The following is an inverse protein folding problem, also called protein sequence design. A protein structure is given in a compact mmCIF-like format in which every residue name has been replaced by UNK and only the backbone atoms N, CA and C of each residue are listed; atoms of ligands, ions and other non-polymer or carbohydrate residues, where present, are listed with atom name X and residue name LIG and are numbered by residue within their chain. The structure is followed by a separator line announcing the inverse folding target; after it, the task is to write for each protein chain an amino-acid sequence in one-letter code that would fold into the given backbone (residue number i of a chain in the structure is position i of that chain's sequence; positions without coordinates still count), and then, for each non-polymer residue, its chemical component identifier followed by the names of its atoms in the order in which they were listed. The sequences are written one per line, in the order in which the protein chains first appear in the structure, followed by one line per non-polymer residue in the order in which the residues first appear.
data_IF_565425659315
#
_entry.id   IF_565425659315
#
_cell.length_a   1.000
_cell.length_b   1.000
_cell.length_c   1.000
_cell.angle_alpha   90.00
_cell.angle_beta   90.00
_cell.angle_gamma   90.00
#
_symmetry.space_group_name_H-M   'P 1'
#
loop_
_entity.id
_entity.type
_entity.pdbx_description
1 polymer ?
2 non-polymer ?
3 non-polymer ?
4 non-polymer ?
5 water ?
#
# COMPACT_ATOMS: atom_id res chain seq x y z
N UNK A 21 4.18 12.69 -27.54
CA UNK A 21 3.39 11.46 -27.51
C UNK A 21 2.06 11.63 -26.76
N UNK A 22 0.98 11.09 -27.33
CA UNK A 22 -0.35 11.17 -26.72
C UNK A 22 -1.08 9.82 -26.79
N UNK A 23 -2.22 9.72 -26.13
CA UNK A 23 -3.04 8.52 -26.17
C UNK A 23 -4.52 8.86 -26.07
N UNK A 24 -5.36 7.96 -26.56
CA UNK A 24 -6.80 8.12 -26.54
C UNK A 24 -7.44 7.09 -25.61
N UNK A 25 -8.31 7.56 -24.71
CA UNK A 25 -9.04 6.69 -23.79
C UNK A 25 -10.50 7.09 -23.85
N UNK A 26 -11.35 6.17 -24.34
CA UNK A 26 -12.81 6.34 -24.47
C UNK A 26 -13.18 7.66 -25.18
N UNK A 27 -12.52 7.91 -26.30
CA UNK A 27 -12.70 9.11 -27.12
C UNK A 27 -12.04 10.38 -26.60
N UNK A 28 -11.37 10.31 -25.42
CA UNK A 28 -10.69 11.45 -24.82
C UNK A 28 -9.19 11.41 -25.07
N UNK A 29 -8.59 12.55 -25.44
CA UNK A 29 -7.17 12.65 -25.75
C UNK A 29 -6.38 13.15 -24.54
N UNK A 30 -5.23 12.53 -24.30
CA UNK A 30 -4.36 12.88 -23.18
C UNK A 30 -2.95 13.05 -23.68
N UNK A 31 -2.26 14.12 -23.29
CA UNK A 31 -0.87 14.23 -23.71
C UNK A 31 0.03 13.73 -22.58
N UNK A 32 1.06 12.95 -22.92
CA UNK A 32 2.00 12.39 -21.96
C UNK A 32 3.03 13.45 -21.55
N UNK A 33 3.18 13.69 -20.23
CA UNK A 33 4.18 14.64 -19.74
C UNK A 33 5.45 13.89 -19.39
N UNK A 34 5.30 12.65 -18.85
CA UNK A 34 6.41 11.77 -18.48
C UNK A 34 5.92 10.42 -17.90
N UNK A 35 6.82 9.44 -17.85
CA UNK A 35 6.64 8.13 -17.26
C UNK A 35 7.02 8.26 -15.78
N UNK A 36 6.08 7.94 -14.87
CA UNK A 36 6.17 7.98 -13.41
C UNK A 36 6.80 6.67 -12.95
N UNK A 37 6.32 5.56 -13.53
CA UNK A 37 6.75 4.23 -13.12
C UNK A 37 6.55 3.13 -14.14
N UNK A 38 7.01 1.93 -13.76
CA UNK A 38 6.98 0.72 -14.58
C UNK A 38 7.00 -0.53 -13.72
N UNK A 39 6.61 -1.64 -14.33
CA UNK A 39 6.56 -2.95 -13.70
C UNK A 39 5.99 -3.98 -14.64
N UNK A 40 6.81 -4.96 -15.02
CA UNK A 40 6.43 -6.02 -15.94
C UNK A 40 6.09 -5.47 -17.31
N UNK A 41 4.84 -5.67 -17.75
CA UNK A 41 4.39 -5.17 -19.06
C UNK A 41 3.52 -3.89 -18.93
N UNK A 42 3.58 -3.23 -17.75
CA UNK A 42 2.86 -2.01 -17.50
C UNK A 42 3.76 -0.78 -17.23
N UNK A 43 3.25 0.40 -17.63
CA UNK A 43 3.89 1.71 -17.50
C UNK A 43 2.86 2.67 -16.93
N UNK A 44 3.27 3.58 -16.03
CA UNK A 44 2.40 4.62 -15.44
C UNK A 44 2.91 5.96 -15.96
N UNK A 45 2.00 6.78 -16.50
CA UNK A 45 2.30 8.10 -17.03
C UNK A 45 1.59 9.23 -16.32
N UNK A 46 2.26 10.39 -16.23
CA UNK A 46 1.71 11.66 -15.79
C UNK A 46 1.22 12.31 -17.11
N UNK A 47 -0.09 12.57 -17.21
CA UNK A 47 -0.72 13.07 -18.44
C UNK A 47 -1.61 14.31 -18.19
N UNK A 48 -2.04 14.95 -19.30
CA UNK A 48 -2.99 16.04 -19.26
C UNK A 48 -4.14 15.77 -20.22
N UNK A 49 -5.38 16.08 -19.81
CA UNK A 49 -6.49 15.99 -20.76
C UNK A 49 -6.51 17.33 -21.57
N UNK A 50 -7.58 17.57 -22.34
CA UNK A 50 -7.75 18.77 -23.18
C UNK A 50 -7.98 20.05 -22.37
N UNK A 51 -8.50 19.94 -21.14
CA UNK A 51 -8.73 21.08 -20.23
C UNK A 51 -7.48 21.36 -19.36
N UNK A 52 -6.37 20.65 -19.65
CA UNK A 52 -5.07 20.71 -18.98
C UNK A 52 -5.15 20.22 -17.54
N UNK A 53 -6.04 19.24 -17.26
CA UNK A 53 -6.18 18.60 -15.95
C UNK A 53 -5.23 17.41 -15.94
N UNK A 54 -4.53 17.24 -14.82
CA UNK A 54 -3.53 16.22 -14.61
C UNK A 54 -4.14 14.88 -14.14
N UNK A 55 -3.64 13.77 -14.70
CA UNK A 55 -4.05 12.41 -14.36
C UNK A 55 -2.84 11.50 -14.40
N UNK A 56 -3.01 10.30 -13.84
CA UNK A 56 -2.05 9.22 -13.94
C UNK A 56 -2.74 8.20 -14.86
N UNK A 57 -2.07 7.78 -15.94
CA UNK A 57 -2.59 6.75 -16.81
C UNK A 57 -1.71 5.53 -16.72
N UNK A 58 -2.29 4.39 -16.34
CA UNK A 58 -1.57 3.13 -16.33
C UNK A 58 -1.87 2.44 -17.67
N UNK A 59 -0.81 2.13 -18.41
CA UNK A 59 -0.91 1.37 -19.65
C UNK A 59 -0.38 -0.04 -19.38
N UNK A 60 -1.12 -1.07 -19.80
CA UNK A 60 -0.73 -2.48 -19.63
C UNK A 60 -0.71 -3.15 -21.01
N UNK A 61 0.46 -3.68 -21.43
CA UNK A 61 0.59 -4.42 -22.68
C UNK A 61 0.18 -5.89 -22.40
N UNK A 62 -0.90 -6.35 -23.06
CA UNK A 62 -1.46 -7.70 -22.87
C UNK A 62 -1.00 -8.76 -23.89
N UNK A 63 -0.15 -8.38 -24.87
CA UNK A 63 0.31 -9.27 -25.95
C UNK A 63 0.96 -10.58 -25.46
N UNK A 64 1.79 -10.54 -24.39
CA UNK A 64 2.42 -11.76 -23.85
C UNK A 64 1.83 -12.17 -22.47
N UNK A 65 0.53 -11.90 -22.25
CA UNK A 65 -0.18 -12.22 -21.00
C UNK A 65 -1.05 -13.47 -21.11
N UNK A 66 -0.90 -14.36 -20.12
CA UNK A 66 -1.64 -15.62 -19.97
C UNK A 66 -2.97 -15.37 -19.24
N UNK A 67 -3.85 -16.40 -19.18
CA UNK A 67 -5.16 -16.31 -18.55
C UNK A 67 -5.14 -15.97 -17.05
N UNK A 68 -4.08 -16.40 -16.32
CA UNK A 68 -3.91 -16.13 -14.88
C UNK A 68 -3.63 -14.63 -14.69
N UNK A 69 -2.73 -14.07 -15.53
CA UNK A 69 -2.33 -12.67 -15.55
C UNK A 69 -3.48 -11.77 -16.02
N UNK A 70 -4.32 -12.25 -16.97
CA UNK A 70 -5.46 -11.46 -17.48
C UNK A 70 -6.49 -11.31 -16.39
N UNK A 71 -6.78 -12.41 -15.69
CA UNK A 71 -7.72 -12.46 -14.59
C UNK A 71 -7.30 -11.56 -13.43
N UNK A 72 -5.98 -11.43 -13.17
CA UNK A 72 -5.43 -10.61 -12.08
C UNK A 72 -5.69 -9.13 -12.38
N UNK A 73 -5.50 -8.71 -13.65
CA UNK A 73 -5.79 -7.35 -14.07
C UNK A 73 -7.28 -7.06 -14.11
N UNK A 74 -8.11 -8.03 -14.51
CA UNK A 74 -9.56 -7.86 -14.55
C UNK A 74 -10.08 -7.72 -13.13
N UNK A 75 -9.55 -8.54 -12.19
CA UNK A 75 -9.95 -8.52 -10.78
C UNK A 75 -9.59 -7.21 -10.07
N UNK A 76 -8.36 -6.66 -10.32
CA UNK A 76 -7.88 -5.38 -9.79
C UNK A 76 -8.80 -4.24 -10.25
N UNK A 77 -9.09 -4.17 -11.57
CA UNK A 77 -9.95 -3.13 -12.14
C UNK A 77 -11.34 -3.18 -11.52
N UNK A 78 -11.93 -4.39 -11.41
CA UNK A 78 -13.24 -4.63 -10.83
C UNK A 78 -13.27 -4.12 -9.38
N UNK A 79 -12.25 -4.47 -8.55
CA UNK A 79 -12.18 -4.04 -7.16
C UNK A 79 -11.98 -2.52 -7.05
N UNK A 80 -11.17 -1.92 -7.92
CA UNK A 80 -10.99 -0.48 -7.99
C UNK A 80 -12.32 0.22 -8.30
N UNK A 81 -13.06 -0.30 -9.28
CA UNK A 81 -14.35 0.23 -9.69
C UNK A 81 -15.38 0.14 -8.55
N UNK A 82 -15.53 -1.03 -7.93
CA UNK A 82 -16.45 -1.24 -6.82
C UNK A 82 -16.13 -0.33 -5.61
N UNK A 83 -14.86 -0.36 -5.14
CA UNK A 83 -14.43 0.33 -3.93
C UNK A 83 -14.46 1.85 -3.99
N UNK A 84 -14.55 2.47 -5.20
CA UNK A 84 -14.62 3.93 -5.45
C UNK A 84 -15.71 4.52 -4.58
N UNK A 85 -16.91 3.91 -4.63
CA UNK A 85 -18.13 4.33 -3.94
C UNK A 85 -18.12 4.00 -2.45
N UNK A 86 -17.13 3.24 -1.95
CA UNK A 86 -17.11 2.86 -0.54
C UNK A 86 -16.13 3.69 0.31
N UNK A 87 -15.04 4.17 -0.29
CA UNK A 87 -14.08 4.97 0.47
C UNK A 87 -13.36 5.96 -0.43
N UNK A 88 -13.02 7.15 0.10
CA UNK A 88 -12.22 8.11 -0.66
C UNK A 88 -10.72 7.83 -0.39
N UNK A 89 -10.39 6.75 0.36
CA UNK A 89 -9.00 6.40 0.68
C UNK A 89 -8.46 5.32 -0.25
N UNK A 90 -9.17 5.07 -1.33
CA UNK A 90 -8.79 4.20 -2.41
C UNK A 90 -8.63 5.16 -3.58
N UNK A 91 -7.57 5.01 -4.37
CA UNK A 91 -7.30 5.88 -5.52
C UNK A 91 -8.51 5.93 -6.47
N UNK A 92 -8.85 7.12 -6.97
CA UNK A 92 -9.95 7.31 -7.93
C UNK A 92 -9.58 6.79 -9.31
N UNK A 93 -10.45 5.93 -9.88
CA UNK A 93 -10.34 5.40 -11.22
C UNK A 93 -11.47 6.09 -12.01
N UNK A 94 -11.11 6.96 -12.94
CA UNK A 94 -12.07 7.75 -13.69
C UNK A 94 -12.68 7.08 -14.90
N UNK A 95 -11.85 6.40 -15.67
CA UNK A 95 -12.19 5.76 -16.92
C UNK A 95 -11.14 4.70 -17.19
N UNK A 96 -11.44 3.86 -18.15
CA UNK A 96 -10.57 2.79 -18.57
C UNK A 96 -11.00 2.27 -19.92
N UNK A 97 -10.05 1.66 -20.63
CA UNK A 97 -10.26 1.03 -21.91
C UNK A 97 -9.59 -0.34 -21.87
N UNK A 98 -10.32 -1.38 -22.20
CA UNK A 98 -9.77 -2.74 -22.18
C UNK A 98 -10.05 -3.44 -23.50
N UNK A 99 -8.98 -3.91 -24.16
CA UNK A 99 -9.06 -4.71 -25.39
C UNK A 99 -8.23 -6.00 -25.16
N UNK A 100 -8.09 -6.83 -26.20
CA UNK A 100 -7.27 -8.03 -26.17
C UNK A 100 -5.75 -7.70 -26.12
N UNK A 101 -5.37 -6.49 -26.58
CA UNK A 101 -3.96 -6.07 -26.64
C UNK A 101 -3.50 -5.19 -25.48
N UNK A 102 -4.39 -4.35 -24.94
CA UNK A 102 -3.98 -3.41 -23.91
C UNK A 102 -5.06 -3.06 -22.92
N UNK A 103 -4.63 -2.40 -21.84
CA UNK A 103 -5.45 -1.79 -20.81
C UNK A 103 -4.89 -0.36 -20.67
N UNK A 104 -5.81 0.61 -20.59
CA UNK A 104 -5.52 2.00 -20.21
C UNK A 104 -6.40 2.27 -19.00
N UNK A 105 -5.80 2.80 -17.93
CA UNK A 105 -6.58 3.13 -16.74
C UNK A 105 -6.30 4.57 -16.41
N UNK A 106 -7.34 5.41 -16.40
CA UNK A 106 -7.28 6.83 -16.10
C UNK A 106 -7.56 7.05 -14.62
N UNK A 107 -6.55 7.45 -13.87
CA UNK A 107 -6.68 7.64 -12.43
C UNK A 107 -6.32 9.03 -11.94
N UNK A 108 -6.64 9.33 -10.66
CA UNK A 108 -6.24 10.61 -10.07
C UNK A 108 -4.72 10.64 -9.88
N UNK A 109 -4.14 11.83 -10.02
CA UNK A 109 -2.70 11.98 -9.90
C UNK A 109 -2.32 12.33 -8.46
N UNK A 110 -1.30 11.66 -7.96
CA UNK A 110 -0.76 11.88 -6.62
C UNK A 110 0.63 12.47 -6.71
N UNK A 111 1.03 13.22 -5.68
CA UNK A 111 2.32 13.91 -5.60
C UNK A 111 3.49 12.95 -5.50
N UNK A 112 3.37 11.92 -4.64
CA UNK A 112 4.44 10.97 -4.34
C UNK A 112 3.88 9.75 -3.59
N UNK A 113 4.54 8.60 -3.69
CA UNK A 113 4.12 7.41 -2.92
C UNK A 113 4.70 7.58 -1.51
N UNK A 114 4.13 6.89 -0.52
CA UNK A 114 4.60 6.97 0.87
C UNK A 114 6.04 6.52 1.05
N UNK A 115 6.48 5.49 0.30
CA UNK A 115 7.84 4.98 0.42
C UNK A 115 8.90 6.01 0.03
N UNK A 116 8.74 6.68 -1.15
CA UNK A 116 9.68 7.71 -1.64
C UNK A 116 9.69 8.90 -0.71
N UNK A 117 8.53 9.23 -0.12
CA UNK A 117 8.36 10.29 0.86
C UNK A 117 9.12 9.96 2.17
N UNK A 118 8.95 8.73 2.71
CA UNK A 118 9.64 8.29 3.94
C UNK A 118 11.18 8.29 3.78
N UNK A 119 11.65 8.18 2.55
CA UNK A 119 13.07 8.21 2.20
C UNK A 119 13.60 9.65 2.23
N UNK A 120 12.82 10.63 1.71
CA UNK A 120 13.17 12.07 1.66
C UNK A 120 13.20 12.70 3.07
N UNK A 121 12.17 12.42 3.89
CA UNK A 121 11.97 12.94 5.25
C UNK A 121 13.06 12.57 6.26
N UNK A 122 13.53 13.58 7.03
CA UNK A 122 14.54 13.41 8.09
C UNK A 122 13.89 13.00 9.42
N UNK A 123 12.62 13.44 9.61
CA UNK A 123 11.74 13.18 10.77
C UNK A 123 10.31 13.53 10.37
N UNK A 124 9.33 12.87 10.99
CA UNK A 124 7.93 13.10 10.68
C UNK A 124 7.21 13.82 11.85
N UNK A 125 6.33 14.75 11.47
CA UNK A 125 5.45 15.51 12.34
C UNK A 125 4.44 14.51 13.00
N UNK A 126 4.24 14.52 14.34
CA UNK A 126 3.30 13.56 14.95
C UNK A 126 1.87 13.63 14.43
N UNK A 127 1.44 14.82 13.98
CA UNK A 127 0.10 15.06 13.46
C UNK A 127 -0.07 14.53 12.05
N UNK A 128 1.02 14.55 11.25
CA UNK A 128 1.05 14.01 9.91
C UNK A 128 1.04 12.48 10.00
N UNK A 129 1.83 11.92 10.95
CA UNK A 129 1.92 10.48 11.20
C UNK A 129 0.53 9.91 11.58
N UNK A 130 -0.16 10.59 12.50
CA UNK A 130 -1.50 10.23 12.99
C UNK A 130 -2.52 10.26 11.87
N UNK A 131 -2.54 11.33 11.07
CA UNK A 131 -3.43 11.51 9.93
C UNK A 131 -3.21 10.40 8.89
N UNK A 132 -1.92 10.11 8.56
CA UNK A 132 -1.52 9.06 7.61
C UNK A 132 -1.99 7.68 8.09
N UNK A 133 -1.77 7.37 9.38
CA UNK A 133 -2.20 6.14 10.05
C UNK A 133 -3.71 5.94 9.94
N UNK A 134 -4.50 7.00 10.18
CA UNK A 134 -5.96 6.89 10.07
C UNK A 134 -6.40 6.57 8.64
N UNK A 135 -5.79 7.19 7.64
CA UNK A 135 -6.08 6.96 6.21
C UNK A 135 -5.77 5.53 5.83
N UNK A 136 -4.63 5.01 6.28
CA UNK A 136 -4.21 3.64 6.01
C UNK A 136 -5.21 2.66 6.60
N UNK A 137 -5.63 2.89 7.88
CA UNK A 137 -6.65 2.05 8.54
C UNK A 137 -7.95 2.06 7.79
N UNK A 138 -8.43 3.24 7.34
CA UNK A 138 -9.67 3.35 6.57
C UNK A 138 -9.59 2.62 5.22
N UNK A 139 -8.49 2.80 4.46
CA UNK A 139 -8.32 2.12 3.17
C UNK A 139 -8.32 0.59 3.36
N UNK A 140 -7.51 0.10 4.33
CA UNK A 140 -7.37 -1.35 4.55
C UNK A 140 -8.63 -1.92 5.13
N UNK A 141 -9.35 -1.16 5.99
CA UNK A 141 -10.60 -1.65 6.52
C UNK A 141 -11.63 -1.91 5.42
N UNK A 142 -11.72 -0.99 4.44
CA UNK A 142 -12.62 -1.08 3.28
C UNK A 142 -12.36 -2.33 2.43
N UNK A 143 -11.10 -2.67 2.15
CA UNK A 143 -10.80 -3.86 1.34
C UNK A 143 -11.15 -5.13 2.11
N UNK A 144 -10.96 -5.12 3.47
CA UNK A 144 -11.32 -6.25 4.33
C UNK A 144 -12.80 -6.50 4.32
N UNK A 145 -13.61 -5.43 4.29
CA UNK A 145 -15.09 -5.52 4.23
C UNK A 145 -15.55 -6.14 2.90
N UNK A 146 -14.73 -6.08 1.85
CA UNK A 146 -15.09 -6.69 0.58
C UNK A 146 -14.41 -8.06 0.38
N UNK A 147 -13.88 -8.61 1.46
CA UNK A 147 -13.25 -9.92 1.46
C UNK A 147 -11.85 -10.03 0.91
N UNK A 148 -11.15 -8.90 0.78
CA UNK A 148 -9.77 -8.87 0.31
C UNK A 148 -8.81 -8.81 1.48
N UNK A 149 -7.83 -9.70 1.50
CA UNK A 149 -6.71 -9.59 2.41
C UNK A 149 -5.56 -9.25 1.45
N UNK A 150 -4.91 -8.09 1.63
CA UNK A 150 -3.81 -7.65 0.77
C UNK A 150 -2.64 -8.64 0.81
N UNK A 151 -2.12 -8.92 2.04
CA UNK A 151 -1.01 -9.81 2.41
C UNK A 151 0.41 -9.30 2.03
N UNK A 152 0.49 -8.25 1.22
CA UNK A 152 1.78 -7.74 0.75
C UNK A 152 1.95 -6.25 1.03
N UNK A 153 1.35 -5.72 2.14
CA UNK A 153 1.39 -4.29 2.42
C UNK A 153 2.77 -3.76 2.77
N UNK A 154 3.08 -2.62 2.18
CA UNK A 154 4.33 -1.89 2.37
C UNK A 154 4.06 -0.41 2.06
N UNK A 155 4.93 0.54 2.48
CA UNK A 155 4.66 1.97 2.19
C UNK A 155 4.44 2.33 0.72
N UNK A 156 5.10 1.63 -0.25
CA UNK A 156 4.91 1.95 -1.69
C UNK A 156 3.48 1.70 -2.21
N UNK A 157 2.63 0.96 -1.44
CA UNK A 157 1.21 0.71 -1.81
C UNK A 157 0.32 1.90 -1.50
N UNK A 158 0.87 2.93 -0.85
CA UNK A 158 0.14 4.13 -0.49
C UNK A 158 0.65 5.34 -1.25
N UNK A 159 -0.27 6.16 -1.68
CA UNK A 159 0.02 7.34 -2.43
C UNK A 159 -0.51 8.60 -1.70
N UNK A 160 0.29 9.68 -1.68
CA UNK A 160 -0.12 10.96 -1.09
C UNK A 160 -0.85 11.73 -2.19
N UNK A 161 -2.14 12.02 -1.95
CA UNK A 161 -3.00 12.81 -2.85
C UNK A 161 -3.65 13.90 -2.00
N UNK A 162 -3.17 15.13 -2.16
CA UNK A 162 -3.68 16.34 -1.48
C UNK A 162 -3.67 16.19 0.07
N UNK A 163 -2.50 15.87 0.62
CA UNK A 163 -2.30 15.64 2.05
C UNK A 163 -3.05 14.45 2.64
N UNK A 164 -3.47 13.51 1.79
CA UNK A 164 -4.24 12.33 2.21
C UNK A 164 -3.60 11.08 1.60
N UNK A 165 -3.48 9.97 2.38
CA UNK A 165 -2.95 8.70 1.86
C UNK A 165 -4.09 7.91 1.24
N UNK A 166 -3.80 7.32 0.08
CA UNK A 166 -4.76 6.49 -0.64
C UNK A 166 -4.08 5.21 -1.04
N UNK A 167 -4.77 4.09 -0.88
CA UNK A 167 -4.29 2.78 -1.30
C UNK A 167 -4.33 2.74 -2.86
N UNK A 168 -3.28 2.19 -3.50
CA UNK A 168 -3.25 2.17 -4.95
C UNK A 168 -3.29 0.77 -5.56
N UNK A 169 -3.09 -0.30 -4.76
CA UNK A 169 -3.19 -1.67 -5.25
C UNK A 169 -3.73 -2.59 -4.17
N UNK A 170 -4.28 -3.74 -4.58
CA UNK A 170 -4.91 -4.68 -3.66
C UNK A 170 -4.13 -5.97 -3.43
N UNK A 171 -2.90 -6.00 -3.94
CA UNK A 171 -2.04 -7.17 -3.87
C UNK A 171 -2.52 -8.28 -4.79
N UNK A 172 -3.33 -7.91 -5.82
CA UNK A 172 -3.96 -8.82 -6.81
C UNK A 172 -3.12 -8.90 -8.12
N UNK A 173 -2.64 -7.75 -8.65
CA UNK A 173 -1.84 -7.69 -9.90
C UNK A 173 -0.39 -7.16 -9.67
N UNK A 174 0.39 -7.00 -10.76
CA UNK A 174 1.80 -6.53 -10.82
C UNK A 174 2.06 -5.18 -10.13
N UNK A 175 3.14 -5.08 -9.33
CA UNK A 175 3.52 -3.85 -8.62
C UNK A 175 4.39 -2.91 -9.44
N UNK A 176 4.12 -1.60 -9.33
CA UNK A 176 4.84 -0.54 -10.04
C UNK A 176 5.95 0.07 -9.22
N UNK A 177 7.13 0.25 -9.83
CA UNK A 177 8.29 0.87 -9.20
C UNK A 177 8.52 2.26 -9.81
N UNK A 178 8.73 3.30 -8.97
CA UNK A 178 8.97 4.66 -9.53
C UNK A 178 10.16 4.76 -10.47
N UNK A 179 10.01 5.57 -11.53
CA UNK A 179 11.02 5.82 -12.59
C UNK A 179 11.74 7.16 -12.35
N UNK A 186 15.82 -1.53 -10.28
CA UNK A 186 16.03 -2.96 -10.05
C UNK A 186 14.68 -3.71 -10.01
N UNK A 187 14.43 -4.57 -11.01
CA UNK A 187 13.19 -5.37 -11.09
C UNK A 187 13.18 -6.61 -10.15
N UNK A 188 14.31 -6.88 -9.43
CA UNK A 188 14.44 -7.97 -8.44
C UNK A 188 14.01 -7.50 -7.06
N UNK A 189 13.98 -6.16 -6.84
CA UNK A 189 13.65 -5.52 -5.58
C UNK A 189 12.36 -6.07 -4.96
N UNK A 190 12.53 -6.51 -3.73
CA UNK A 190 11.49 -7.00 -2.86
C UNK A 190 11.79 -6.50 -1.46
N UNK A 191 11.09 -7.04 -0.47
CA UNK A 191 11.29 -6.74 0.95
C UNK A 191 10.48 -7.73 1.77
N UNK A 192 11.13 -8.24 2.80
CA UNK A 192 10.60 -9.20 3.74
C UNK A 192 10.28 -8.46 5.07
N UNK A 193 10.75 -7.19 5.18
CA UNK A 193 10.64 -6.35 6.39
C UNK A 193 9.22 -6.15 6.96
N UNK A 194 8.16 -6.25 6.14
CA UNK A 194 6.75 -6.06 6.57
C UNK A 194 5.95 -7.40 6.62
N UNK A 195 6.62 -8.54 6.37
CA UNK A 195 5.98 -9.86 6.31
C UNK A 195 5.47 -10.39 7.66
N UNK A 196 4.15 -10.72 7.79
CA UNK A 196 3.65 -11.23 9.08
C UNK A 196 4.16 -12.65 9.41
N UNK A 197 4.38 -12.97 10.71
CA UNK A 197 4.91 -14.29 11.07
C UNK A 197 4.09 -15.49 10.57
N UNK A 198 2.77 -15.41 10.65
CA UNK A 198 1.91 -16.51 10.26
C UNK A 198 2.13 -16.92 8.81
N UNK A 199 2.43 -15.95 7.95
CA UNK A 199 2.68 -16.26 6.55
C UNK A 199 3.92 -17.14 6.39
N UNK A 200 4.98 -16.81 7.11
CA UNK A 200 6.20 -17.60 7.11
C UNK A 200 5.98 -18.98 7.73
N UNK A 201 5.22 -19.01 8.81
CA UNK A 201 4.92 -20.24 9.54
C UNK A 201 4.16 -21.22 8.66
N UNK A 202 3.26 -20.68 7.85
CA UNK A 202 2.36 -21.50 7.05
C UNK A 202 3.09 -21.98 5.80
N UNK A 203 3.89 -23.01 5.98
CA UNK A 203 4.67 -23.60 4.90
C UNK A 203 5.34 -24.89 5.34
N UNK A 215 -4.26 -19.62 7.76
CA UNK A 215 -3.27 -18.81 8.47
C UNK A 215 -3.37 -17.29 8.16
N UNK A 216 -3.24 -16.90 6.86
CA UNK A 216 -3.35 -15.51 6.38
C UNK A 216 -4.80 -15.00 6.50
N UNK A 217 -5.00 -13.97 7.33
CA UNK A 217 -6.31 -13.38 7.62
C UNK A 217 -6.21 -11.85 7.63
N UNK A 218 -7.33 -11.09 7.83
CA UNK A 218 -7.21 -9.63 7.94
C UNK A 218 -6.17 -9.17 8.99
N UNK A 219 -5.87 -10.03 9.99
CA UNK A 219 -4.86 -9.78 11.03
C UNK A 219 -3.45 -9.66 10.44
N UNK A 220 -3.19 -10.36 9.31
CA UNK A 220 -1.90 -10.30 8.62
C UNK A 220 -1.56 -8.90 8.13
N UNK A 221 -2.60 -8.14 7.70
CA UNK A 221 -2.45 -6.77 7.24
C UNK A 221 -2.20 -5.82 8.38
N UNK A 222 -2.69 -6.15 9.60
CA UNK A 222 -2.47 -5.38 10.83
C UNK A 222 -0.98 -5.38 11.17
N UNK A 223 -0.33 -6.56 11.05
CA UNK A 223 1.09 -6.68 11.32
C UNK A 223 1.87 -5.78 10.38
N UNK A 224 1.55 -5.82 9.05
CA UNK A 224 2.22 -4.99 8.02
C UNK A 224 2.01 -3.50 8.24
N UNK A 225 0.77 -3.07 8.55
CA UNK A 225 0.48 -1.67 8.92
C UNK A 225 1.30 -1.26 10.16
N UNK A 226 1.41 -2.18 11.13
CA UNK A 226 2.17 -2.02 12.36
C UNK A 226 3.64 -1.72 12.07
N UNK A 227 4.26 -2.50 11.16
CA UNK A 227 5.64 -2.30 10.68
C UNK A 227 5.81 -0.93 10.01
N UNK A 228 4.78 -0.44 9.29
CA UNK A 228 4.82 0.89 8.63
C UNK A 228 4.78 1.99 9.69
N UNK A 229 3.89 1.88 10.68
CA UNK A 229 3.80 2.84 11.77
C UNK A 229 5.09 2.85 12.60
N UNK A 230 5.67 1.65 12.84
CA UNK A 230 6.92 1.49 13.56
C UNK A 230 8.04 2.26 12.83
N UNK A 231 8.07 2.16 11.48
CA UNK A 231 9.01 2.88 10.61
C UNK A 231 8.82 4.38 10.80
N UNK A 232 7.57 4.87 10.69
CA UNK A 232 7.19 6.27 10.88
C UNK A 232 7.47 6.79 12.29
N UNK A 233 7.68 5.88 13.27
CA UNK A 233 7.91 6.26 14.67
C UNK A 233 9.39 6.23 15.04
N UNK A 234 10.07 5.09 14.78
CA UNK A 234 11.46 4.84 15.19
C UNK A 234 12.47 5.03 14.09
N UNK A 235 12.00 5.19 12.85
CA UNK A 235 12.89 5.43 11.71
C UNK A 235 13.50 4.20 11.10
N UNK A 236 13.05 3.04 11.59
CA UNK A 236 13.47 1.74 11.06
C UNK A 236 12.34 0.71 11.20
N UNK A 237 12.37 -0.36 10.41
CA UNK A 237 11.35 -1.39 10.57
C UNK A 237 11.82 -2.32 11.71
N UNK A 238 10.91 -3.13 12.33
CA UNK A 238 11.33 -3.95 13.49
C UNK A 238 12.53 -4.89 13.33
N UNK A 239 12.79 -5.42 12.12
CA UNK A 239 13.85 -6.41 11.87
C UNK A 239 14.90 -5.97 10.82
N UNK A 240 14.96 -4.65 10.56
CA UNK A 240 15.84 -4.04 9.57
C UNK A 240 17.34 -4.32 9.77
N UNK A 241 17.80 -4.33 11.03
CA UNK A 241 19.19 -4.56 11.46
C UNK A 241 19.74 -5.97 11.12
N UNK A 242 18.85 -6.97 10.94
CA UNK A 242 19.24 -8.34 10.60
C UNK A 242 19.58 -8.36 9.10
N UNK A 243 20.86 -8.56 8.77
CA UNK A 243 21.34 -8.51 7.38
C UNK A 243 20.80 -9.66 6.51
N UNK A 244 21.15 -10.92 6.86
CA UNK A 244 20.72 -12.13 6.16
C UNK A 244 19.17 -12.22 6.12
N UNK A 245 18.58 -12.45 4.92
CA UNK A 245 17.12 -12.54 4.76
C UNK A 245 16.57 -13.80 5.42
N UNK A 246 17.37 -14.87 5.47
CA UNK A 246 17.00 -16.14 6.09
C UNK A 246 16.91 -15.95 7.61
N UNK A 247 17.91 -15.26 8.21
CA UNK A 247 17.96 -14.95 9.64
C UNK A 247 16.81 -14.00 10.02
N UNK A 248 16.45 -13.09 9.09
CA UNK A 248 15.35 -12.13 9.24
C UNK A 248 14.03 -12.88 9.37
N UNK A 249 13.75 -13.84 8.47
CA UNK A 249 12.51 -14.64 8.50
C UNK A 249 12.41 -15.44 9.79
N UNK A 250 13.55 -15.96 10.28
CA UNK A 250 13.64 -16.69 11.54
C UNK A 250 13.31 -15.79 12.72
N UNK A 251 13.79 -14.53 12.71
CA UNK A 251 13.53 -13.54 13.76
C UNK A 251 12.06 -13.13 13.81
N UNK A 252 11.42 -12.97 12.62
CA UNK A 252 10.00 -12.60 12.52
C UNK A 252 9.09 -13.63 13.24
N UNK A 253 9.42 -14.93 13.12
CA UNK A 253 8.59 -16.00 13.70
C UNK A 253 9.05 -16.47 15.10
N UNK A 254 10.22 -16.02 15.57
CA UNK A 254 10.74 -16.44 16.88
C UNK A 254 10.13 -15.64 18.03
N UNK A 255 9.30 -16.28 18.90
CA UNK A 255 8.71 -15.53 20.03
C UNK A 255 9.77 -15.06 21.04
N UNK A 256 10.95 -15.73 21.05
CA UNK A 256 12.10 -15.39 21.89
C UNK A 256 12.81 -14.12 21.41
N UNK A 257 12.59 -13.71 20.14
CA UNK A 257 13.20 -12.48 19.60
C UNK A 257 12.26 -11.30 19.96
N UNK A 258 12.58 -10.60 21.05
CA UNK A 258 11.76 -9.48 21.50
C UNK A 258 11.99 -8.23 20.68
N UNK A 259 10.91 -7.66 20.12
CA UNK A 259 10.97 -6.40 19.36
C UNK A 259 11.15 -5.28 20.40
N UNK A 260 12.08 -4.36 20.15
CA UNK A 260 12.32 -3.26 21.07
C UNK A 260 11.33 -2.14 20.80
N UNK A 261 10.72 -1.62 21.86
CA UNK A 261 9.78 -0.51 21.81
C UNK A 261 10.29 0.61 22.75
N UNK A 262 11.29 1.43 22.31
CA UNK A 262 11.81 2.51 23.18
C UNK A 262 10.73 3.51 23.60
N UNK A 263 10.90 4.09 24.80
CA UNK A 263 10.00 5.08 25.39
C UNK A 263 9.95 6.33 24.53
N UNK A 264 8.73 6.80 24.23
CA UNK A 264 8.43 7.99 23.40
C UNK A 264 7.35 8.87 24.08
N UNK A 265 7.26 10.20 23.79
CA UNK A 265 6.22 11.03 24.44
C UNK A 265 4.77 10.57 24.26
N UNK A 266 4.43 10.01 23.07
CA UNK A 266 3.06 9.54 22.76
C UNK A 266 2.88 8.10 23.25
N UNK A 267 2.39 7.93 24.48
CA UNK A 267 2.16 6.63 25.10
C UNK A 267 1.11 5.81 24.35
N UNK A 268 0.11 6.47 23.73
CA UNK A 268 -0.94 5.83 22.92
C UNK A 268 -0.35 5.21 21.66
N UNK A 269 0.62 5.92 21.03
CA UNK A 269 1.33 5.43 19.84
C UNK A 269 2.10 4.14 20.18
N UNK A 270 2.86 4.18 21.28
CA UNK A 270 3.63 3.05 21.77
C UNK A 270 2.72 1.84 21.98
N UNK A 271 1.52 2.05 22.57
CA UNK A 271 0.55 1.01 22.82
C UNK A 271 0.01 0.39 21.50
N UNK A 272 -0.31 1.24 20.47
CA UNK A 272 -0.76 0.82 19.14
C UNK A 272 0.28 -0.12 18.53
N UNK A 273 1.57 0.29 18.58
CA UNK A 273 2.70 -0.47 18.06
C UNK A 273 2.83 -1.85 18.69
N UNK A 274 2.64 -1.95 20.01
CA UNK A 274 2.76 -3.22 20.72
C UNK A 274 1.63 -4.20 20.37
N UNK A 275 0.40 -3.67 20.20
CA UNK A 275 -0.81 -4.42 19.85
C UNK A 275 -0.80 -4.97 18.42
N UNK A 276 -0.20 -4.22 17.48
CA UNK A 276 -0.06 -4.59 16.08
C UNK A 276 0.98 -5.69 15.92
N UNK A 277 2.08 -5.63 16.71
CA UNK A 277 3.21 -6.53 16.50
C UNK A 277 3.24 -7.71 17.46
N UNK A 278 2.07 -8.30 17.72
CA UNK A 278 1.92 -9.52 18.52
C UNK A 278 2.04 -10.68 17.50
N UNK A 279 2.95 -11.62 17.76
CA UNK A 279 3.24 -12.71 16.82
C UNK A 279 2.06 -13.66 16.60
N UNK A 280 1.19 -13.80 17.60
CA UNK A 280 -0.01 -14.63 17.53
C UNK A 280 -1.13 -13.75 16.96
N UNK A 281 -1.68 -14.11 15.78
CA UNK A 281 -2.73 -13.26 15.19
C UNK A 281 -4.03 -13.16 15.99
N UNK A 282 -4.34 -14.16 16.82
CA UNK A 282 -5.53 -14.16 17.66
C UNK A 282 -5.41 -13.11 18.77
N UNK A 283 -4.16 -12.85 19.24
CA UNK A 283 -3.82 -11.87 20.26
C UNK A 283 -3.69 -10.46 19.65
N UNK A 284 -3.29 -10.38 18.37
CA UNK A 284 -3.10 -9.15 17.61
C UNK A 284 -4.42 -8.37 17.52
N UNK A 285 -4.34 -7.06 17.72
CA UNK A 285 -5.49 -6.14 17.64
C UNK A 285 -6.06 -6.16 16.18
N UNK A 286 -7.36 -5.90 16.03
CA UNK A 286 -8.04 -5.86 14.75
C UNK A 286 -8.12 -4.41 14.25
N UNK A 287 -8.50 -4.22 12.96
CA UNK A 287 -8.66 -2.88 12.42
C UNK A 287 -9.88 -2.16 13.06
N UNK A 288 -11.09 -2.75 13.22
CA UNK A 288 -12.20 -2.04 13.92
C UNK A 288 -11.82 -1.55 15.32
N UNK A 289 -10.98 -2.34 16.04
CA UNK A 289 -10.47 -1.96 17.36
C UNK A 289 -9.46 -0.82 17.22
N UNK A 290 -8.53 -0.90 16.26
CA UNK A 290 -7.57 0.19 16.02
C UNK A 290 -8.26 1.52 15.69
N UNK A 291 -9.45 1.47 15.07
CA UNK A 291 -10.18 2.69 14.73
C UNK A 291 -10.88 3.31 15.94
N UNK A 292 -11.01 2.56 17.03
CA UNK A 292 -11.63 3.05 18.26
C UNK A 292 -10.54 3.36 19.31
N UNK A 293 -9.27 3.25 18.96
CA UNK A 293 -8.14 3.47 19.85
C UNK A 293 -7.92 4.97 20.17
N UNK A 294 -7.52 5.35 21.41
CA UNK A 294 -7.21 6.79 21.69
C UNK A 294 -6.21 7.44 20.72
N UNK A 295 -5.22 6.69 20.22
CA UNK A 295 -4.25 7.26 19.27
C UNK A 295 -4.88 7.86 17.99
N UNK A 296 -5.89 7.20 17.42
CA UNK A 296 -6.57 7.65 16.20
C UNK A 296 -7.71 8.66 16.52
N UNK A 297 -8.43 8.44 17.64
CA UNK A 297 -9.59 9.27 18.01
C UNK A 297 -9.31 10.50 18.84
N UNK A 298 -8.20 10.53 19.59
CA UNK A 298 -7.89 11.65 20.48
C UNK A 298 -6.58 12.36 20.06
N UNK A 299 -6.59 13.71 20.07
CA UNK A 299 -5.44 14.57 19.76
C UNK A 299 -5.50 15.87 20.55
X LIG B 1 1.51 3.05 -9.56
X LIG B 1 1.57 4.25 -9.40
X LIG B 1 2.69 4.91 -9.07
X LIG B 1 3.89 4.11 -8.83
X LIG B 1 4.38 4.44 -7.46
X LIG B 1 4.87 4.43 -9.89
X LIG B 1 0.47 5.09 -9.53
X LIG B 1 -0.84 4.69 -9.84
X LIG B 1 -1.30 3.36 -10.09
X LIG B 1 -0.76 2.28 -10.81
X LIG B 1 -1.57 1.24 -10.76
X LIG B 1 -2.65 1.64 -10.00
X LIG B 1 -3.76 0.74 -9.74
X LIG B 1 -2.51 2.91 -9.60
X LIG B 1 -1.64 5.78 -9.88
X LIG B 1 -0.86 6.93 -9.57
X LIG B 1 0.47 6.49 -9.35
X LIG B 1 1.47 7.39 -9.04
X LIG B 1 1.13 8.74 -8.93
X LIG B 1 -0.11 9.18 -9.12
X LIG B 1 -1.06 8.29 -9.44
X LIG B 1 2.03 9.72 -8.59
X LIG B 1 3.40 9.60 -8.28
X LIG B 1 3.91 8.44 -7.70
X LIG B 1 5.25 8.34 -7.40
X LIG B 1 6.12 9.38 -7.66
X LIG B 1 5.61 10.55 -8.23
X LIG B 1 4.27 10.65 -8.53
X LIG B 1 7.55 9.26 -7.33
X LIG B 1 8.39 8.16 -7.54
X LIG B 1 9.64 8.44 -7.05
X LIG B 1 9.57 9.66 -6.56
X LIG B 1 10.71 10.37 -5.92
X LIG B 1 8.33 10.24 -6.70
X LIG B 1 7.94 11.59 -6.27
X LIG C 1 -8.93 15.16 -11.48
X LIG C 1 -8.42 14.42 -10.36
X LIG C 1 -10.30 15.78 -11.12
X LIG C 1 -11.23 15.51 -12.17
X LIG D 1 -14.03 -8.31 12.46
X LIG D 1 -12.81 -7.87 13.05
X LIG D 1 -14.67 -7.16 11.66
X LIG D 1 -16.02 -7.48 11.34
X LIG E 1 -11.55 12.46 -16.89
X LIG E 1 -11.00 13.17 -18.00
X LIG E 1 -11.76 10.97 -17.27
X LIG E 1 -13.03 10.77 -17.85
X LIG F 1 2.10 3.87 -24.05
X LIG F 1 3.33 3.20 -24.23
X LIG F 1 1.25 3.78 -25.34
X LIG F 1 0.05 4.50 -25.15
X LIG G 1 -5.27 3.75 -28.40
X LIG G 1 -6.68 3.77 -28.18
X LIG G 1 -4.72 5.19 -28.18
X LIG G 1 -3.31 5.16 -27.96
X LIG H 1 -9.87 5.21 -28.05
X LIG H 1 -10.63 6.36 -27.66
X LIG H 1 -10.02 4.97 -29.58
X LIG H 1 -8.96 4.12 -29.99
X LIG I 1 -0.34 10.82 24.27
X LIG I 1 -0.36 9.52 23.72
X LIG I 1 0.60 10.84 25.50
X LIG I 1 0.20 9.83 26.40
X LIG J 1 -11.50 15.39 -25.37
X LIG J 1 -10.14 15.13 -25.69
X LIG J 1 -12.35 15.33 -26.66
X LIG J 1 -11.93 14.24 -27.48
X LIG K 1 -2.70 15.92 -5.53
X LIG K 1 -1.39 15.61 -5.94
X LIG K 1 -3.07 17.32 -6.07
X LIG K 1 -2.08 18.25 -5.64
X LIG L 1 15.80 3.19 4.82
X LIG L 1 14.82 3.62 5.77
X LIG L 1 16.75 4.34 4.53
X LIG L 1 18.03 4.06 5.10
X LIG M 1 11.12 9.17 12.93
X LIG M 1 11.44 9.38 11.51
X LIG M 1 10.47 10.73 13.49
X LIG M 1 12.69 9.19 13.77
#
# INVERSE_FOLDING_TARGET
MHHHHHHSSGVDLGTENLYFQSMSVKGRIYSILKQIGSGGSSKVFQVLNEKKQIYAIKYVNLEEADNQTLDSYRNEIAYLNKLQQHSDKIIRLYDYEITDQYIYMVMEWGNIDLNSWLKKKKSIDPWERKSYWKNMLEAVHTIHQHGIVHSDLKPANFLIVDGMLKLIDFGIANQMQPDTTSVVKDSQVGTVNYMPPEAIKDMSSSRENGKSKSKISPKSDVWSLGCILYYMTYGKTPFQQIINQISKLHAIIDPNHEIEFPDIPEKDLQDVLKCCLKRDPKQRISIPELLAHPYVQIQTHPVNQMAKGTTEE
PWU O C11 O1 C12 C14 C13 N1 C5 C7 C9 N3 N2 C10 C8 C6 C C4 C3 C2 N C1 N4 C15 C20 C19 C18 C17 C16 C21 C23 N6 C22 C24 N5 C25
EDO C1 O1 C2 O2
EDO C1 O1 C2 O2
EDO C1 O1 C2 O2
EDO C1 O1 C2 O2
EDO C1 O1 C2 O2
EDO C1 O1 C2 O2
EDO C1 O1 C2 O2
EDO C1 O1 C2 O2
EDO C1 O1 C2 O2
EDO C1 O1 C2 O2
DMS S O C1 C2
#
